data_IF_366089884044
#
_entry.id   IF_366089884044
#
_cell.length_a   1.000
_cell.length_b   1.000
_cell.length_c   1.000
_cell.angle_alpha   90.00
_cell.angle_beta   90.00
_cell.angle_gamma   90.00
#
_symmetry.space_group_name_H-M   'P 1'
#
loop_
_entity.id
_entity.type
_entity.pdbx_description
1 polymer ?
#
# COMPACT_ATOMS: atom_id res chain seq x y z
N UNK A 1 13.52 -32.01 -12.69
CA UNK A 1 13.44 -33.08 -11.56
C UNK A 1 14.88 -33.25 -11.72
N UNK A 2 15.42 -32.64 -10.36
CA UNK A 2 17.09 -33.11 -9.81
C UNK A 2 16.95 -33.87 -8.86
N UNK A 3 18.12 -34.61 -8.74
CA UNK A 3 18.22 -35.62 -8.09
C UNK A 3 19.45 -35.87 -7.31
N UNK A 4 19.89 -34.51 -7.75
CA UNK A 4 21.59 -33.79 -6.69
C UNK A 4 21.10 -32.43 -6.18
N UNK A 5 21.95 -32.58 -4.84
CA UNK A 5 21.48 -30.47 -4.34
C UNK A 5 22.21 -30.11 -5.21
N UNK A 6 23.25 -29.96 -6.11
CA UNK A 6 23.80 -29.30 -6.77
C UNK A 6 22.49 -29.01 -7.79
N UNK A 7 22.31 -30.06 -8.62
CA UNK A 7 21.16 -29.77 -9.74
C UNK A 7 19.62 -29.14 -9.43
N UNK A 8 19.43 -29.61 -8.01
CA UNK A 8 18.10 -28.60 -7.26
C UNK A 8 18.86 -27.06 -7.45
N UNK A 9 19.77 -26.42 -6.52
CA UNK A 9 20.20 -25.40 -6.53
C UNK A 9 20.49 -24.69 -7.89
N UNK A 10 21.18 -25.21 -8.61
CA UNK A 10 21.18 -24.59 -10.31
C UNK A 10 19.88 -24.21 -10.80
N UNK A 11 19.18 -25.22 -10.79
CA UNK A 11 17.77 -25.33 -11.24
C UNK A 11 17.27 -24.23 -10.88
N UNK A 12 16.97 -23.78 -9.22
CA UNK A 12 15.95 -22.59 -9.03
C UNK A 12 17.12 -21.54 -9.22
N UNK A 13 18.01 -21.38 -9.11
CA UNK A 13 18.72 -20.34 -9.30
C UNK A 13 18.66 -19.82 -11.12
N UNK A 14 18.64 -20.56 -11.56
CA UNK A 14 17.94 -20.58 -13.42
C UNK A 14 16.61 -20.06 -13.34
N UNK A 15 15.64 -20.59 -12.89
CA UNK A 15 13.99 -20.58 -12.76
C UNK A 15 14.09 -19.24 -12.31
N UNK A 16 14.99 -18.58 -11.21
CA UNK A 16 14.50 -17.52 -10.70
C UNK A 16 14.90 -15.80 -11.74
N UNK A 17 15.24 -16.21 -12.67
CA UNK A 17 15.48 -15.01 -13.36
C UNK A 17 14.15 -14.50 -14.39
N UNK A 18 13.76 -14.69 -14.62
CA UNK A 18 12.30 -14.46 -14.99
C UNK A 18 11.65 -13.67 -13.39
N UNK A 19 11.71 -13.86 -12.66
CA UNK A 19 10.78 -13.19 -11.66
C UNK A 19 11.58 -11.94 -11.27
N UNK A 20 13.27 -12.17 -10.96
CA UNK A 20 14.10 -10.81 -10.84
C UNK A 20 13.94 -9.82 -11.80
N UNK A 21 13.66 -10.02 -12.86
CA UNK A 21 13.44 -9.14 -14.06
C UNK A 21 12.02 -8.65 -13.93
N UNK A 22 11.03 -9.27 -13.47
CA UNK A 22 9.97 -8.87 -13.03
C UNK A 22 10.21 -7.70 -12.09
N UNK A 23 10.30 -8.39 -10.72
CA UNK A 23 11.21 -7.39 -9.51
C UNK A 23 11.84 -6.04 -9.94
N UNK A 24 13.20 -6.22 -10.68
CA UNK A 24 13.74 -5.38 -10.89
C UNK A 24 12.40 -3.51 -12.15
N UNK A 25 11.51 -4.56 -12.77
CA UNK A 25 10.69 -4.09 -13.67
C UNK A 25 9.45 -2.91 -13.01
N UNK A 26 9.54 -3.63 -11.63
CA UNK A 26 8.22 -3.13 -10.88
C UNK A 26 9.05 -1.46 -10.34
N UNK A 27 10.57 -1.90 -9.98
CA UNK A 27 11.00 -0.77 -9.28
C UNK A 27 10.54 -0.05 -7.40
N UNK A 28 10.17 -1.11 -7.20
CA UNK A 28 10.37 -1.65 -5.61
C UNK A 28 10.80 -2.00 -4.85
N UNK A 29 11.28 -1.46 -3.99
CA UNK A 29 12.22 -2.25 -3.30
C UNK A 29 11.96 -3.65 -2.58
N UNK A 30 10.55 -3.43 -2.10
CA UNK A 30 9.83 -4.92 -1.22
C UNK A 30 9.86 -6.09 -2.51
N UNK A 31 9.94 -5.96 -3.61
CA UNK A 31 9.95 -6.59 -5.09
C UNK A 31 11.53 -7.65 -4.98
N UNK A 32 12.31 -6.94 -4.83
CA UNK A 32 13.34 -6.97 -4.87
C UNK A 32 13.76 -8.05 -3.56
N UNK A 33 13.48 -7.34 -2.13
CA UNK A 33 13.51 -8.39 -0.86
C UNK A 33 12.60 -9.27 -0.90
N UNK A 34 11.71 -8.98 -1.48
CA UNK A 34 10.96 -10.73 -1.40
C UNK A 34 11.65 -11.45 -2.85
N UNK A 35 11.90 -11.48 -3.48
CA UNK A 35 12.94 -12.18 -4.46
C UNK A 35 13.99 -12.92 -4.13
N UNK A 36 14.80 -12.11 -3.13
CA UNK A 36 16.08 -12.36 -2.80
C UNK A 36 15.35 -13.18 -1.42
N UNK A 37 14.58 -13.41 -0.51
CA UNK A 37 13.83 -13.98 0.80
C UNK A 37 13.79 -15.49 -0.06
N UNK A 38 13.04 -15.53 -1.19
CA UNK A 38 12.20 -16.96 -1.68
C UNK A 38 13.43 -17.29 -2.45
N UNK A 39 14.17 -16.90 -2.75
CA UNK A 39 15.78 -17.58 -3.32
C UNK A 39 16.65 -18.07 -2.03
N UNK A 40 16.69 -17.47 -1.18
CA UNK A 40 17.52 -17.80 0.38
C UNK A 40 16.40 -18.83 1.22
N UNK A 41 15.11 -18.42 0.97
CA UNK A 41 14.67 -19.79 1.78
C UNK A 41 14.78 -20.95 1.02
N UNK A 42 14.17 -20.66 0.13
CA UNK A 42 14.34 -21.86 -1.05
C UNK A 42 15.47 -23.19 -1.35
N UNK A 43 16.88 -22.10 -1.24
CA UNK A 43 17.87 -23.29 -0.74
C UNK A 43 17.95 -23.53 0.15
N UNK A 44 18.03 -23.04 1.35
CA UNK A 44 18.16 -23.85 2.75
C UNK A 44 16.82 -24.64 3.01
N UNK A 45 15.65 -24.51 2.33
CA UNK A 45 14.68 -25.85 2.20
C UNK A 45 15.23 -27.21 1.54
N UNK A 46 15.84 -26.71 -0.31
CA UNK A 46 16.79 -27.47 -0.23
C UNK A 46 17.99 -27.84 0.06
N UNK A 47 18.64 -27.70 0.66
CA UNK A 47 19.92 -28.02 1.89
C UNK A 47 19.49 -28.76 2.55
N UNK A 48 18.73 -28.71 3.59
CA UNK A 48 18.48 -28.74 5.19
C UNK A 48 17.18 -29.49 5.42
N UNK A 49 16.10 -29.52 4.15
CA UNK A 49 15.01 -30.57 4.43
C UNK A 49 14.54 -31.29 3.56
N UNK A 50 14.54 -30.64 2.05
CA UNK A 50 14.13 -31.67 1.29
C UNK A 50 15.36 -32.54 0.41
N UNK A 51 16.32 -32.65 0.36
CA UNK A 51 17.68 -33.32 0.32
C UNK A 51 17.46 -34.61 1.40
N UNK A 52 16.87 -34.11 2.19
CA UNK A 52 17.40 -35.36 3.24
C UNK A 52 16.06 -36.16 3.15
N UNK A 53 14.93 -35.28 3.42
CA UNK A 53 13.33 -35.77 3.25
C UNK A 53 13.11 -36.39 1.98
N UNK A 54 13.76 -35.86 0.79
CA UNK A 54 12.79 -36.48 -0.27
C UNK A 54 14.29 -36.54 -1.24
N UNK A 55 15.10 -37.95 -1.40
CA UNK A 55 15.94 -38.61 -2.20
C UNK A 55 15.25 -38.18 -3.74
N UNK A 56 14.38 -38.55 -4.35
CA UNK A 56 13.76 -37.94 -4.84
C UNK A 56 12.58 -37.22 -4.84
N UNK A 57 12.34 -36.16 -5.66
CA UNK A 57 11.42 -35.32 -5.61
C UNK A 57 10.34 -35.73 -7.11
N UNK A 58 9.26 -36.43 -6.25
CA UNK A 58 8.14 -36.90 -7.11
C UNK A 58 7.54 -35.58 -7.87
N UNK A 59 6.82 -36.06 -9.08
CA UNK A 59 6.04 -34.49 -9.81
C UNK A 59 4.56 -34.09 -8.40
N UNK A 60 3.74 -35.25 -8.19
CA UNK A 60 2.78 -35.29 -7.39
C UNK A 60 3.07 -34.38 -6.05
N UNK A 61 4.39 -34.21 -5.55
CA UNK A 61 5.32 -33.68 -4.41
C UNK A 61 5.28 -31.85 -4.78
N UNK A 62 5.06 -31.81 -5.86
CA UNK A 62 5.32 -30.14 -6.76
C UNK A 62 4.65 -29.02 -5.93
N UNK A 63 3.04 -29.42 -6.14
CA UNK A 63 2.15 -28.53 -5.57
C UNK A 63 1.93 -28.87 -4.19
N UNK A 64 1.88 -29.86 -3.23
CA UNK A 64 1.89 -29.25 -1.93
C UNK A 64 3.34 -28.76 -1.16
N UNK A 65 4.75 -29.48 -1.40
CA UNK A 65 6.07 -28.72 -1.45
C UNK A 65 5.72 -26.99 -1.53
N UNK A 66 5.20 -26.64 -3.16
CA UNK A 66 5.33 -25.48 -3.01
C UNK A 66 4.06 -24.70 -2.24
N UNK A 67 3.01 -25.20 -2.03
CA UNK A 67 2.32 -24.28 -1.33
C UNK A 67 3.12 -24.06 0.36
N UNK A 68 4.14 -25.01 0.35
CA UNK A 68 4.47 -25.69 1.75
C UNK A 68 5.28 -23.97 1.84
N UNK A 69 6.23 -23.89 0.96
CA UNK A 69 6.84 -22.96 0.72
C UNK A 69 6.57 -21.46 0.69
N UNK A 70 5.46 -21.29 0.27
CA UNK A 70 5.27 -19.98 -0.22
C UNK A 70 4.20 -20.07 1.16
N UNK A 71 4.01 -20.44 2.47
CA UNK A 71 3.54 -20.35 3.57
C UNK A 71 4.65 -19.67 4.34
N UNK A 72 6.33 -20.65 3.89
CA UNK A 72 7.46 -19.92 4.68
C UNK A 72 7.58 -18.56 4.51
N UNK A 73 7.64 -18.49 3.24
CA UNK A 73 8.21 -17.51 2.29
C UNK A 73 7.19 -16.16 3.14
N UNK A 74 6.55 -16.44 3.20
CA UNK A 74 5.03 -15.62 3.37
C UNK A 74 4.85 -15.05 5.28
N UNK A 75 5.24 -15.77 5.68
CA UNK A 75 5.50 -15.94 7.15
C UNK A 75 6.66 -15.46 7.27
N UNK A 76 7.78 -15.51 6.74
CA UNK A 76 9.00 -14.97 6.35
C UNK A 76 9.36 -13.54 6.57
N UNK A 77 8.39 -13.05 5.37
CA UNK A 77 8.34 -11.81 5.02
C UNK A 77 7.50 -10.63 6.00
N UNK A 78 6.64 -11.48 6.49
CA UNK A 78 5.75 -10.63 7.60
C UNK A 78 6.72 -10.35 8.97
N UNK A 79 7.42 -11.74 9.50
CA UNK A 79 8.29 -11.61 10.25
C UNK A 79 9.57 -10.60 10.19
N UNK A 80 10.05 -10.05 8.47
CA UNK A 80 10.88 -9.22 8.28
C UNK A 80 10.40 -8.24 8.02
N UNK A 81 9.31 -7.64 8.44
CA UNK A 81 8.55 -6.15 7.75
C UNK A 81 9.08 -5.65 6.28
N UNK A 82 8.96 -7.10 5.59
CA UNK A 82 9.04 -6.73 4.23
C UNK A 82 7.48 -6.39 3.22
N UNK A 83 7.64 -5.37 3.34
CA UNK A 83 5.69 -4.45 2.62
C UNK A 83 5.75 -5.21 1.58
N UNK A 84 5.30 -6.26 1.40
CA UNK A 84 5.09 -6.67 -0.26
C UNK A 84 3.63 -6.66 0.45
N UNK A 85 2.71 -6.07 -1.18
CA UNK A 85 0.61 -6.51 -0.74
C UNK A 85 1.14 -8.05 -0.79
N UNK A 86 -0.17 -8.33 -0.88
CA UNK A 86 -0.33 -9.88 0.01
C UNK A 86 -0.45 -10.28 -1.58
N UNK A 87 -1.57 -9.84 -2.49
CA UNK A 87 -1.34 -10.51 -4.22
C UNK A 87 -0.30 -10.10 -4.96
N UNK A 88 1.00 -9.20 -4.52
CA UNK A 88 2.00 -9.02 -5.97
C UNK A 88 2.87 -10.42 -4.99
N UNK A 89 2.66 -10.22 -3.63
CA UNK A 89 3.71 -11.52 -2.99
C UNK A 89 3.44 -12.72 -3.65
N UNK A 90 2.29 -13.04 -3.82
CA UNK A 90 1.59 -14.44 -3.91
C UNK A 90 1.82 -14.23 -5.88
N UNK A 91 1.49 -13.15 -6.61
CA UNK A 91 2.28 -13.16 -7.78
C UNK A 91 3.84 -13.33 -8.22
N UNK A 92 4.37 -12.97 -7.53
CA UNK A 92 5.36 -13.30 -7.88
C UNK A 92 6.27 -14.82 -7.66
N UNK A 93 5.69 -14.91 -6.51
CA UNK A 93 5.98 -16.49 -5.98
C UNK A 93 5.06 -17.52 -7.22
N UNK A 94 4.09 -17.26 -7.31
CA UNK A 94 3.70 -18.34 -8.39
C UNK A 94 4.14 -18.12 -9.88
N UNK A 95 4.52 -17.32 -10.30
CA UNK A 95 5.61 -16.76 -11.45
C UNK A 95 7.05 -17.56 -11.51
N UNK A 96 7.02 -17.43 -9.75
CA UNK A 96 8.94 -18.01 -10.03
C UNK A 96 8.46 -19.77 -9.60
N UNK A 97 7.59 -20.13 -9.00
CA UNK A 97 7.34 -21.44 -8.93
C UNK A 97 6.94 -22.29 -10.57
N UNK A 98 6.16 -21.52 -11.44
CA UNK A 98 5.54 -21.66 -13.10
C UNK A 98 7.14 -21.56 -13.75
N UNK A 99 7.76 -20.49 -13.53
CA UNK A 99 8.84 -20.64 -14.14
C UNK A 99 9.91 -21.67 -13.69
N UNK A 100 9.99 -22.68 -12.83
CA UNK A 100 10.70 -23.82 -12.51
C UNK A 100 10.14 -24.82 -12.52
N UNK A 101 8.78 -24.94 -12.77
CA UNK A 101 7.81 -26.41 -13.68
C UNK A 101 8.59 -26.00 -14.82
N UNK A 102 8.34 -25.09 -16.08
CA UNK A 102 8.87 -24.98 -17.25
C UNK A 102 9.97 -25.56 -17.42
N UNK A 103 10.94 -24.66 -16.49
CA UNK A 103 12.27 -24.81 -16.65
C UNK A 103 12.91 -26.23 -16.55
N UNK A 104 12.83 -26.67 -15.32
CA UNK A 104 12.64 -28.32 -15.16
C UNK A 104 12.17 -29.56 -15.85
N UNK A 105 11.12 -29.08 -17.01
CA UNK A 105 10.19 -29.98 -17.60
C UNK A 105 10.10 -30.12 -18.84
N UNK A 106 10.65 -28.92 -19.40
CA UNK A 106 10.45 -28.42 -21.07
C UNK A 106 12.30 -28.10 -21.68
N UNK A 107 12.41 -27.05 -20.64
CA UNK A 107 13.83 -26.04 -21.23
C UNK A 107 14.98 -27.21 -21.29
N UNK A 108 15.14 -27.26 -19.59
CA UNK A 108 16.70 -27.93 -19.14
C UNK A 108 16.66 -29.31 -19.95
N UNK A 109 16.03 -30.30 -20.11
CA UNK A 109 15.99 -31.35 -21.09
C UNK A 109 15.96 -31.17 -22.33
N UNK A 110 15.46 -29.90 -22.76
CA UNK A 110 15.36 -29.83 -24.64
C UNK A 110 16.99 -29.41 -25.10
N UNK A 111 17.66 -28.79 -23.95
CA UNK A 111 18.79 -27.74 -23.66
C UNK A 111 19.77 -28.73 -23.43
N UNK A 112 19.75 -29.82 -22.90
CA UNK A 112 21.20 -31.12 -22.10
C UNK A 112 19.93 -32.30 -22.30
N UNK A 113 20.35 -33.19 -23.13
CA UNK A 113 19.17 -34.14 -23.08
C UNK A 113 19.72 -35.06 -21.91
N UNK A 114 21.18 -35.10 -21.53
CA UNK A 114 21.18 -35.29 -20.26
C UNK A 114 21.12 -35.22 -18.73
N UNK A 115 20.06 -34.21 -18.57
CA UNK A 115 19.75 -33.38 -17.77
C UNK A 115 19.53 -34.06 -16.36
N UNK A 116 18.27 -35.34 -17.39
CA UNK A 116 17.72 -36.40 -16.51
C UNK A 116 18.58 -37.16 -15.78
N UNK A 117 19.93 -37.93 -16.93
CA UNK A 117 21.10 -38.76 -16.42
C UNK A 117 22.23 -38.23 -15.42
N UNK A 118 22.19 -36.89 -15.36
CA UNK A 118 22.98 -35.86 -14.64
C UNK A 118 22.86 -35.37 -13.38
N UNK A 119 21.66 -36.09 -13.21
CA UNK A 119 21.13 -36.15 -11.57
C UNK A 119 20.42 -34.28 -11.47
N UNK A 120 19.64 -33.91 -12.70
CA UNK A 120 19.28 -32.36 -12.65
C UNK A 120 20.57 -31.28 -12.68
N UNK A 121 21.88 -31.59 -13.20
CA UNK A 121 22.98 -30.17 -12.97
C UNK A 121 23.40 -29.90 -14.40
N UNK A 122 23.37 -28.80 -14.28
CA UNK A 122 22.96 -27.98 -15.62
C UNK A 122 24.64 -27.84 -15.98
N UNK A 123 25.77 -28.19 -15.26
CA UNK A 123 27.13 -28.35 -15.88
C UNK A 123 27.40 -26.57 -15.17
N UNK A 124 28.57 -26.08 -16.62
CA UNK A 124 28.98 -25.24 -16.60
C UNK A 124 28.21 -23.77 -17.03
N UNK A 125 27.07 -24.40 -17.49
CA UNK A 125 26.14 -23.41 -17.54
C UNK A 125 25.07 -23.32 -15.85
N UNK A 126 25.05 -24.41 -15.27
CA UNK A 126 24.49 -23.83 -14.08
C UNK A 126 25.27 -23.05 -13.15
N UNK A 127 26.54 -23.06 -12.91
CA UNK A 127 27.49 -22.66 -12.34
C UNK A 127 27.41 -21.12 -12.66
N UNK A 128 27.54 -20.88 -14.26
CA UNK A 128 27.51 -19.49 -14.70
C UNK A 128 26.50 -18.44 -14.31
N UNK A 129 25.22 -19.28 -14.48
CA UNK A 129 23.90 -18.74 -13.71
C UNK A 129 23.44 -18.55 -12.15
N UNK A 130 24.39 -19.42 -11.75
CA UNK A 130 24.65 -19.70 -10.21
C UNK A 130 25.25 -17.98 -10.06
N UNK A 131 26.34 -18.05 -9.89
CA UNK A 131 27.20 -16.23 -10.11
C UNK A 131 26.74 -15.73 -10.59
N UNK A 132 25.64 -15.49 -11.70
CA UNK A 132 25.29 -14.63 -12.48
C UNK A 132 24.06 -14.09 -11.11
N UNK A 133 23.21 -14.83 -10.80
CA UNK A 133 21.73 -15.13 -9.98
C UNK A 133 22.50 -13.84 -8.61
N UNK A 134 23.45 -15.49 -8.23
CA UNK A 134 23.95 -14.94 -6.50
C UNK A 134 24.77 -12.72 -6.38
N UNK A 135 25.61 -12.76 -8.02
CA UNK A 135 26.24 -11.57 -7.94
C UNK A 135 24.85 -10.22 -8.05
N UNK A 136 23.95 -10.61 -9.09
CA UNK A 136 22.71 -10.06 -9.02
C UNK A 136 22.24 -9.15 -7.54
N UNK A 137 21.89 -10.30 -7.14
CA UNK A 137 21.44 -10.19 -5.51
C UNK A 137 22.22 -9.90 -4.75
N UNK A 138 23.15 -9.79 -4.52
CA UNK A 138 24.19 -9.82 -3.35
C UNK A 138 24.47 -7.91 -3.79
N UNK A 139 24.48 -7.74 -5.36
CA UNK A 139 24.83 -6.17 -5.91
C UNK A 139 23.81 -5.80 -5.83
N UNK A 140 22.59 -6.29 -5.93
CA UNK A 140 20.90 -5.61 -5.83
C UNK A 140 20.77 -5.47 -4.26
N UNK A 141 20.67 -5.98 -3.58
CA UNK A 141 20.84 -6.08 -2.09
C UNK A 141 21.96 -5.34 -1.47
N UNK A 142 22.94 -5.28 -1.76
CA UNK A 142 24.22 -4.31 -1.18
C UNK A 142 23.67 -2.71 -1.71
N UNK A 143 23.45 -2.81 -3.11
CA UNK A 143 23.19 -1.55 -3.40
C UNK A 143 21.84 -1.18 -2.92
N UNK A 144 20.78 -1.68 -2.37
CA UNK A 144 19.32 -1.70 -2.07
C UNK A 144 20.11 -1.02 -0.06
N UNK A 145 20.68 -1.77 0.63
CA UNK A 145 21.37 -1.82 1.89
C UNK A 145 21.66 -0.38 2.29
N UNK A 146 22.41 0.55 0.85
CA UNK A 146 23.29 1.49 1.14
C UNK A 146 22.33 2.47 0.46
N UNK A 147 21.18 2.83 -0.20
CA UNK A 147 19.93 3.99 -0.40
C UNK A 147 19.00 3.43 0.59
N UNK A 148 19.05 2.68 1.62
CA UNK A 148 17.70 2.70 2.54
C UNK A 148 18.17 3.99 3.55
N UNK A 149 17.13 4.74 3.38
CA UNK A 149 16.36 5.41 4.43
C UNK A 149 16.91 5.17 5.75
N UNK A 150 17.89 6.15 6.44
CA UNK A 150 18.53 5.56 8.26
C UNK A 150 16.51 5.47 8.72
N UNK A 151 16.76 4.77 9.44
CA UNK A 151 15.83 4.83 10.44
C UNK A 151 16.11 5.72 11.86
N UNK A 152 15.36 6.35 12.21
CA UNK A 152 15.32 7.34 13.54
C UNK A 152 14.58 7.02 14.92
N UNK A 153 14.50 6.60 15.86
CA UNK A 153 13.98 6.63 16.98
C UNK A 153 13.74 7.80 17.84
N UNK A 154 12.33 8.39 17.98
CA UNK A 154 12.36 9.27 18.25
C UNK A 154 11.81 8.76 19.78
N UNK A 155 12.17 9.20 20.86
CA UNK A 155 11.98 8.68 22.12
C UNK A 155 11.06 9.91 23.07
N UNK A 156 10.41 9.92 24.05
CA UNK A 156 9.65 10.97 24.65
C UNK A 156 8.70 11.93 23.85
N UNK A 157 9.07 13.20 24.08
CA UNK A 157 8.09 14.42 23.77
C UNK A 157 9.45 15.43 23.01
N UNK A 158 9.51 15.34 21.47
CA UNK A 158 10.30 16.48 20.76
C UNK A 158 9.29 17.26 20.68
N UNK A 159 10.11 18.68 20.62
CA UNK A 159 8.78 20.34 20.44
C UNK A 159 9.48 19.85 18.87
N UNK A 160 8.25 20.62 18.19
CA UNK A 160 8.01 20.83 16.65
C UNK A 160 8.21 22.63 16.32
N UNK A 161 8.32 22.50 15.01
CA UNK A 161 8.02 21.59 14.02
C UNK A 161 8.93 21.17 14.07
N UNK A 162 8.94 19.46 13.48
CA UNK A 162 10.32 18.60 13.01
C UNK A 162 9.95 18.92 11.44
N UNK A 163 11.65 18.93 11.08
CA UNK A 163 11.62 19.11 9.67
C UNK A 163 12.19 17.94 8.60
N UNK A 164 11.59 17.26 8.50
CA UNK A 164 11.98 16.12 7.38
C UNK A 164 12.97 16.35 6.10
N UNK A 165 13.92 17.05 6.35
CA UNK A 165 14.55 17.38 4.58
C UNK A 165 15.63 16.31 4.25
N UNK A 166 15.40 14.64 4.65
CA UNK A 166 16.26 13.89 3.24
C UNK A 166 15.62 12.67 3.80
N UNK A 167 15.46 11.99 3.13
CA UNK A 167 15.07 10.28 3.27
C UNK A 167 15.24 9.61 4.62
N UNK A 168 14.41 9.25 5.41
CA UNK A 168 14.17 8.54 6.27
C UNK A 168 13.27 7.87 7.32
N UNK A 169 13.58 7.25 8.18
CA UNK A 169 12.14 6.11 8.11
C UNK A 169 11.82 6.97 10.20
N UNK A 170 11.36 7.43 10.64
CA UNK A 170 10.77 8.07 11.82
C UNK A 170 9.73 6.89 12.91
N UNK A 171 10.50 6.12 13.90
CA UNK A 171 9.62 5.36 14.72
C UNK A 171 9.67 5.75 15.88
N UNK A 172 8.36 5.77 16.33
CA UNK A 172 8.27 5.96 18.07
C UNK A 172 7.64 7.73 18.37
N UNK A 173 7.42 7.74 19.50
CA UNK A 173 7.43 9.46 19.88
C UNK A 173 6.30 10.33 19.84
N UNK A 174 6.58 11.25 20.56
CA UNK A 174 5.41 12.61 20.35
C UNK A 174 6.40 13.73 19.90
N UNK A 175 5.52 14.32 18.74
CA UNK A 175 5.99 15.64 18.26
C UNK A 175 5.36 16.52 18.53
N UNK A 176 5.45 17.73 19.40
CA UNK A 176 4.28 18.89 20.23
C UNK A 176 4.59 20.04 18.57
N UNK A 177 3.74 20.53 18.11
CA UNK A 177 3.61 21.40 16.88
C UNK A 177 4.13 20.99 15.71
N UNK A 178 3.51 20.14 15.33
CA UNK A 178 3.12 19.66 13.97
C UNK A 178 4.57 19.01 13.42
N UNK A 179 4.50 18.71 12.30
CA UNK A 179 5.75 17.79 11.53
C UNK A 179 5.47 18.28 10.27
N UNK A 180 6.82 18.49 9.46
CA UNK A 180 6.86 19.10 8.38
C UNK A 180 7.50 18.21 7.07
N UNK A 181 7.27 17.57 6.15
CA UNK A 181 7.98 16.67 5.03
C UNK A 181 8.15 17.04 3.74
N UNK A 182 9.59 17.38 3.38
CA UNK A 182 9.95 18.01 2.18
C UNK A 182 10.74 17.48 1.47
N UNK A 183 10.63 15.95 2.20
CA UNK A 183 11.79 14.47 1.07
C UNK A 183 11.07 13.82 0.91
N UNK A 184 11.29 13.50 -0.44
CA UNK A 184 10.80 11.88 -0.47
C UNK A 184 11.14 10.48 0.15
N UNK A 185 10.95 9.42 0.21
CA UNK A 185 11.38 8.30 0.92
C UNK A 185 10.91 8.84 2.05
N UNK A 186 10.26 8.77 2.29
CA UNK A 186 10.17 9.19 4.26
C UNK A 186 8.91 8.36 4.70
N UNK A 187 9.38 7.80 5.97
CA UNK A 187 7.73 6.75 6.75
C UNK A 187 7.79 7.66 8.10
N UNK A 188 7.01 7.38 8.69
CA UNK A 188 6.66 8.11 9.62
C UNK A 188 6.24 6.62 10.30
N UNK A 189 6.10 6.16 11.42
CA UNK A 189 5.77 4.77 12.32
C UNK A 189 5.16 4.92 13.74
N UNK A 190 4.43 4.88 14.08
CA UNK A 190 3.98 4.93 15.90
C UNK A 190 4.19 6.40 16.15
N UNK A 191 4.29 7.03 15.47
CA UNK A 191 4.45 8.58 16.15
C UNK A 191 2.55 9.55 16.28
N UNK A 192 2.93 9.70 17.16
CA UNK A 192 1.89 10.95 17.73
C UNK A 192 2.46 12.31 17.51
N UNK A 193 1.61 12.80 16.89
CA UNK A 193 1.50 14.40 16.58
C UNK A 193 0.48 15.31 17.76
N UNK A 194 0.69 16.40 17.99
CA UNK A 194 -0.10 16.83 19.47
C UNK A 194 0.32 18.77 18.73
N UNK A 195 -0.63 19.12 18.21
CA UNK A 195 -1.13 20.78 17.69
C UNK A 195 -0.43 20.75 16.41
N UNK A 196 0.14 22.11 15.99
CA UNK A 196 0.50 22.16 14.80
C UNK A 196 -0.52 23.26 14.11
N UNK A 197 -0.11 24.41 13.42
CA UNK A 197 -1.16 24.77 12.18
C UNK A 197 -2.02 23.27 11.54
N UNK A 198 -1.01 22.48 11.04
CA UNK A 198 -1.74 21.29 10.49
C UNK A 198 -0.50 20.24 11.39
N UNK A 199 -1.44 19.14 11.79
CA UNK A 199 -0.27 18.21 12.51
C UNK A 199 1.16 16.98 11.59
N UNK A 200 0.55 17.12 10.56
CA UNK A 200 1.82 16.43 9.35
C UNK A 200 1.25 17.24 8.11
N UNK A 201 2.33 18.44 7.55
CA UNK A 201 2.63 19.21 6.46
C UNK A 201 3.41 18.26 5.74
N UNK A 202 2.88 17.81 4.16
CA UNK A 202 3.89 17.03 3.10
C UNK A 202 3.55 17.70 1.82
N UNK A 203 4.75 18.57 1.53
CA UNK A 203 4.95 19.01 0.43
C UNK A 203 6.50 18.39 -0.97
N UNK A 204 5.68 19.01 -2.11
CA UNK A 204 6.25 18.10 -2.87
C UNK A 204 7.26 16.77 -2.56
N UNK A 205 6.48 16.27 -2.06
CA UNK A 205 7.17 14.34 -1.72
C UNK A 205 6.34 13.81 -2.34
N UNK A 206 7.40 12.77 -2.73
CA UNK A 206 7.02 10.61 -3.15
C UNK A 206 7.52 10.30 -2.05
N UNK A 207 6.62 9.00 -2.59
CA UNK A 207 6.61 7.73 -1.58
C UNK A 207 6.88 8.25 0.03
N UNK A 208 5.71 9.07 0.16
CA UNK A 208 6.08 9.05 1.88
C UNK A 208 4.73 8.13 2.68
N UNK A 209 5.52 7.48 3.43
CA UNK A 209 4.33 6.36 3.88
C UNK A 209 4.36 6.88 5.29
N UNK A 210 2.75 7.02 6.29
CA UNK A 210 2.36 7.29 7.46
C UNK A 210 1.42 5.72 7.62
N UNK A 211 2.20 5.22 8.63
CA UNK A 211 1.81 3.63 8.99
C UNK A 211 1.49 3.84 10.45
N UNK A 212 0.48 3.98 11.12
CA UNK A 212 -0.59 3.92 12.79
C UNK A 212 0.41 5.28 13.01
N UNK A 213 0.03 6.62 12.84
CA UNK A 213 0.21 8.28 13.27
C UNK A 213 -1.30 8.29 13.67
N UNK A 214 -0.95 8.67 14.69
CA UNK A 214 -2.13 9.65 15.47
C UNK A 214 -1.68 11.24 15.36
N UNK A 215 -3.06 11.65 15.25
CA UNK A 215 -2.83 13.17 15.17
C UNK A 215 -3.99 13.74 15.98
N UNK A 216 -3.70 14.66 17.06
CA UNK A 216 -4.59 15.58 17.55
C UNK A 216 -4.25 17.07 17.93
N UNK A 217 -5.16 17.61 18.34
CA UNK A 217 -4.80 18.99 18.51
C UNK A 217 -4.54 20.08 16.78
N UNK A 218 -4.73 19.56 15.78
CA UNK A 218 -4.18 20.08 14.90
C UNK A 218 -5.68 21.73 14.91
N UNK A 219 -4.86 22.55 13.71
CA UNK A 219 -5.44 24.12 13.62
C UNK A 219 -6.55 24.38 12.54
N UNK A 220 -5.85 23.29 11.51
CA UNK A 220 -6.22 23.53 10.34
C UNK A 220 -6.35 22.12 10.03
N UNK A 221 -5.64 21.55 9.26
CA UNK A 221 -5.65 20.16 9.20
C UNK A 221 -4.77 18.69 9.91
N UNK A 222 -5.27 17.70 10.03
CA UNK A 222 -4.58 16.64 10.53
C UNK A 222 -3.85 16.22 9.48
N UNK A 223 -4.05 15.97 8.18
CA UNK A 223 -2.47 15.32 7.48
C UNK A 223 -2.76 16.54 6.78
N UNK A 224 -2.06 17.47 6.05
CA UNK A 224 -1.64 18.03 4.76
C UNK A 224 -1.05 17.66 3.60
N UNK A 225 -1.82 17.53 2.51
CA UNK A 225 -0.40 17.18 1.48
C UNK A 225 -1.16 18.01 0.20
N UNK A 226 0.09 18.37 -0.08
CA UNK A 226 -0.07 19.13 -1.60
C UNK A 226 1.18 18.67 -2.66
N UNK A 227 1.00 18.89 -3.83
CA UNK A 227 1.39 18.13 -4.83
C UNK A 227 2.85 17.02 -4.81
N UNK A 228 2.20 16.03 -3.80
CA UNK A 228 2.62 14.44 -2.98
C UNK A 228 1.92 13.42 -3.53
N UNK A 229 2.44 12.13 -3.63
CA UNK A 229 1.74 11.37 -3.35
C UNK A 229 2.18 10.17 -2.18
N UNK A 230 1.19 9.97 -1.31
CA UNK A 230 1.26 9.69 -0.30
C UNK A 230 0.70 8.44 -0.41
N UNK A 231 1.39 7.24 0.66
CA UNK A 231 0.17 6.50 1.58
C UNK A 231 0.35 6.48 3.41
N UNK A 232 -1.16 6.25 3.53
CA UNK A 232 -1.73 6.58 5.07
C UNK A 232 -2.82 5.73 5.44
N UNK A 233 -1.67 4.85 6.17
CA UNK A 233 -2.28 3.53 6.47
C UNK A 233 -2.44 3.75 8.47
N UNK A 234 -3.67 3.02 8.40
CA UNK A 234 -3.73 2.93 10.26
C UNK A 234 -3.94 3.93 11.34
N UNK A 235 -4.23 5.37 10.84
CA UNK A 235 -3.91 6.76 11.11
C UNK A 235 -5.27 7.15 11.78
N UNK A 236 -5.24 7.84 13.27
CA UNK A 236 -5.89 8.61 14.06
C UNK A 236 -6.21 9.96 13.87
N UNK A 237 -6.96 10.48 13.36
CA UNK A 237 -7.34 12.16 13.43
C UNK A 237 -8.47 12.57 14.49
N UNK A 238 -8.21 13.21 15.48
CA UNK A 238 -9.19 13.37 16.73
C UNK A 238 -9.03 14.46 17.39
N UNK A 239 -9.93 15.25 18.07
CA UNK A 239 -9.91 16.34 18.72
C UNK A 239 -8.97 17.88 18.17
N UNK A 240 -9.89 18.34 16.88
CA UNK A 240 -9.41 18.87 16.51
C UNK A 240 -9.49 20.79 17.65
N UNK A 241 -8.75 21.26 17.38
CA UNK A 241 -8.20 22.40 18.41
C UNK A 241 -9.34 23.61 17.12
N UNK A 242 -9.74 23.84 16.38
CA UNK A 242 -11.08 25.15 15.76
C UNK A 242 -12.23 24.23 14.72
N UNK A 243 -13.04 24.98 14.88
CA UNK A 243 -14.32 24.06 13.83
C UNK A 243 -14.03 24.00 12.60
N UNK A 244 -12.94 24.76 11.89
CA UNK A 244 -12.65 24.68 10.60
C UNK A 244 -11.87 23.41 10.31
N UNK A 245 -11.49 22.45 11.00
CA UNK A 245 -10.14 21.49 10.76
C UNK A 245 -10.71 20.38 10.06
N UNK A 246 -9.99 20.22 8.94
CA UNK A 246 -10.16 19.07 8.00
C UNK A 246 -9.08 17.78 8.22
N UNK A 247 -9.84 16.84 8.54
CA UNK A 247 -9.33 15.21 8.17
C UNK A 247 -7.77 15.12 7.66
N UNK A 248 -8.33 15.08 6.87
CA UNK A 248 -7.29 14.77 6.08
C UNK A 248 -7.41 15.80 4.66
N UNK A 249 -6.70 16.49 4.08
CA UNK A 249 -6.54 17.09 2.58
C UNK A 249 -5.48 17.13 1.73
N UNK A 250 -5.89 16.04 0.65
CA UNK A 250 -4.59 15.62 -0.15
C UNK A 250 -5.14 16.31 -1.90
N UNK A 251 -4.44 17.19 -2.03
CA UNK A 251 -4.52 18.40 -3.22
C UNK A 251 -3.38 18.73 -4.03
N UNK A 252 -3.67 18.92 -5.46
CA UNK A 252 -2.46 19.33 -6.55
C UNK A 252 -1.86 17.99 -6.91
N UNK A 253 -1.90 16.99 -6.90
CA UNK A 253 -1.41 16.05 -7.16
C UNK A 253 -1.87 15.26 -8.32
N UNK A 254 -2.53 15.43 -9.48
CA UNK A 254 -3.04 14.72 -10.57
C UNK A 254 -1.90 14.61 -11.12
N UNK A 255 -0.67 14.99 -11.31
CA UNK A 255 0.57 14.87 -12.54
C UNK A 255 1.03 13.89 -11.16
N UNK A 256 0.55 13.21 -10.13
CA UNK A 256 1.38 11.89 -9.17
C UNK A 256 1.17 10.92 -9.90
N UNK A 257 1.04 9.26 -8.94
CA UNK A 257 1.44 8.60 -8.77
C UNK A 257 -0.13 8.59 -7.56
N UNK A 258 -1.17 8.04 -7.78
CA UNK A 258 -2.27 7.13 -6.57
C UNK A 258 -1.84 7.33 -5.19
N UNK A 259 -2.39 8.31 -4.47
CA UNK A 259 -2.23 8.72 -3.26
C UNK A 259 -3.37 7.31 -2.35
N UNK A 260 -2.89 7.01 -1.29
CA UNK A 260 -3.74 5.64 -0.72
C UNK A 260 -4.42 6.09 0.76
N UNK A 261 -5.61 6.43 1.29
CA UNK A 261 -5.70 6.62 2.34
C UNK A 261 -6.95 5.11 2.93
N UNK A 262 -6.00 4.38 3.92
CA UNK A 262 -6.08 2.62 4.49
C UNK A 262 -6.57 2.60 5.84
N UNK A 263 -7.50 2.64 6.13
CA UNK A 263 -8.01 2.04 7.27
C UNK A 263 -7.69 3.00 8.64
N UNK A 264 -8.21 4.39 8.67
CA UNK A 264 -7.87 5.54 9.28
C UNK A 264 -9.09 6.08 9.95
N UNK A 265 -9.23 6.35 11.46
CA UNK A 265 -9.92 6.47 12.17
C UNK A 265 -9.96 8.08 11.86
N UNK A 266 -11.31 8.82 11.57
CA UNK A 266 -11.20 10.15 11.53
C UNK A 266 -12.66 10.61 12.32
N UNK A 267 -12.51 11.55 13.44
CA UNK A 267 -13.40 11.94 14.11
C UNK A 267 -13.62 13.28 14.54
N UNK A 268 -14.81 14.12 14.70
CA UNK A 268 -15.07 15.68 15.44
C UNK A 268 -15.02 16.96 14.32
N UNK A 269 -14.05 16.10 13.21
CA UNK A 269 -13.30 17.40 11.99
C UNK A 269 -14.06 17.74 11.69
N UNK A 270 -13.88 18.97 10.62
CA UNK A 270 -15.05 19.81 9.67
C UNK A 270 -15.76 18.56 8.76
N UNK A 271 -14.72 18.20 8.33
CA UNK A 271 -14.34 17.69 6.70
C UNK A 271 -13.45 15.87 7.12
N UNK A 272 -14.41 14.95 6.63
CA UNK A 272 -12.96 13.77 7.29
C UNK A 272 -12.18 13.60 6.49
N UNK A 273 -12.34 13.20 5.21
CA UNK A 273 -11.08 13.35 4.04
C UNK A 273 -11.30 14.04 2.25
N UNK A 274 -10.76 14.95 2.48
CA UNK A 274 -10.96 16.10 1.17
C UNK A 274 -9.99 15.63 0.34
N UNK A 275 -10.16 15.37 -1.07
CA UNK A 275 -9.60 15.87 -2.63
C UNK A 275 -9.27 17.17 -3.32
N UNK A 276 -8.39 17.74 -3.71
CA UNK A 276 -8.82 18.49 -4.76
C UNK A 276 -7.61 18.07 -6.35
N UNK A 277 -8.15 18.04 -7.05
CA UNK A 277 -6.91 17.75 -8.19
C UNK A 277 -6.13 16.52 -7.57
N UNK A 278 -6.15 15.19 -7.40
CA UNK A 278 -5.59 14.40 -7.19
C UNK A 278 -6.33 12.86 -7.63
N UNK A 279 -5.69 12.09 -7.82
CA UNK A 279 -5.58 10.33 -7.66
C UNK A 279 -5.72 9.65 -6.57
N UNK A 280 -6.80 9.12 -6.28
CA UNK A 280 -7.21 8.74 -4.73
C UNK A 280 -7.73 7.54 -4.59
N UNK A 281 -6.77 6.71 -3.85
CA UNK A 281 -8.08 5.47 -3.24
C UNK A 281 -8.23 5.55 -1.51
N UNK A 282 -9.47 5.54 -1.20
CA UNK A 282 -10.34 5.58 -0.17
C UNK A 282 -10.62 4.54 0.84
N UNK A 283 -10.41 3.76 1.28
CA UNK A 283 -10.86 2.57 1.71
C UNK A 283 -10.56 2.32 3.15
N UNK A 284 -11.64 1.60 3.33
CA UNK A 284 -11.56 0.41 4.95
C UNK A 284 -11.69 1.74 6.25
N UNK A 285 -12.36 2.76 6.20
CA UNK A 285 -11.71 4.36 7.27
C UNK A 285 -13.21 4.01 7.99
N UNK A 286 -13.12 5.04 9.06
CA UNK A 286 -13.86 5.07 9.97
C UNK A 286 -14.35 6.80 9.94
N UNK A 287 -15.26 7.37 9.59
CA UNK A 287 -15.29 8.44 9.62
C UNK A 287 -16.70 8.91 10.12
N UNK A 288 -16.30 9.81 11.80
CA UNK A 288 -17.54 9.87 12.52
C UNK A 288 -17.73 11.19 12.19
N UNK A 289 -18.61 11.98 12.98
CA UNK A 289 -19.11 12.88 13.61
C UNK A 289 -18.32 14.53 13.19
N UNK A 290 -18.59 14.35 11.88
CA UNK A 290 -17.99 15.61 11.01
C UNK A 290 -19.05 16.48 10.98
N UNK A 291 -18.68 17.78 11.14
CA UNK A 291 -19.48 19.05 10.90
C UNK A 291 -20.03 19.71 9.43
N UNK A 292 -19.61 19.11 8.65
CA UNK A 292 -19.72 19.47 7.42
C UNK A 292 -19.78 18.31 6.55
N UNK A 293 -18.75 17.49 5.71
CA UNK A 293 -18.58 16.33 5.21
C UNK A 293 -18.01 15.32 6.03
N UNK A 294 -18.31 13.90 5.05
CA UNK A 294 -17.70 12.78 5.53
C UNK A 294 -16.50 12.35 4.98
N UNK A 295 -16.49 12.38 3.75
CA UNK A 295 -15.80 12.23 2.40
C UNK A 295 -15.89 13.15 1.02
N UNK A 296 -15.05 14.24 0.55
CA UNK A 296 -15.35 15.15 -0.47
C UNK A 296 -13.84 14.12 -1.57
N UNK A 297 -14.45 14.24 -2.35
CA UNK A 297 -14.05 13.96 -3.76
C UNK A 297 -14.00 15.07 -5.10
N UNK A 298 -13.28 15.77 -4.81
CA UNK A 298 -13.58 18.00 -5.73
C UNK A 298 -12.36 17.57 -6.35
N UNK A 299 -12.91 18.89 -6.98
CA UNK A 299 -12.33 19.86 -8.13
C UNK A 299 -11.33 18.88 -8.93
N UNK A 300 -11.80 18.14 -9.92
CA UNK A 300 -11.50 17.36 -10.99
C UNK A 300 -10.72 16.00 -10.53
N UNK A 301 -10.88 15.58 -9.15
CA UNK A 301 -10.53 14.49 -8.55
C UNK A 301 -10.64 13.09 -9.17
N UNK A 302 -10.02 12.06 -8.89
CA UNK A 302 -10.39 11.01 -9.42
C UNK A 302 -9.87 9.67 -8.82
N UNK A 303 -11.03 9.03 -8.47
CA UNK A 303 -10.38 7.26 -7.24
C UNK A 303 -11.77 6.57 -7.35
N UNK A 304 -11.02 6.16 -6.01
CA UNK A 304 -12.13 5.01 -5.45
C UNK A 304 -12.37 5.24 -4.42
N UNK A 305 -13.70 5.41 -3.92
CA UNK A 305 -14.28 5.18 -2.42
C UNK A 305 -15.08 4.09 -1.49
N UNK A 306 -13.84 2.99 -1.14
CA UNK A 306 -14.46 1.57 -0.85
C UNK A 306 -14.53 1.48 0.89
N UNK A 307 -15.70 0.60 1.13
CA UNK A 307 -15.99 -0.35 1.95
C UNK A 307 -15.49 0.64 3.57
N UNK A 308 -16.04 2.34 3.22
CA UNK A 308 -16.41 3.23 4.33
C UNK A 308 -17.40 3.11 4.94
N UNK A 309 -16.73 3.60 6.74
CA UNK A 309 -18.12 2.90 7.34
C UNK A 309 -18.11 4.92 7.56
N UNK A 310 -18.90 5.84 7.42
CA UNK A 310 -19.26 7.18 7.10
C UNK A 310 -20.58 7.23 8.22
N UNK A 311 -20.69 8.07 9.45
CA UNK A 311 -21.47 8.04 10.56
C UNK A 311 -21.54 9.21 10.89
N UNK A 312 -22.56 9.68 11.26
CA UNK A 312 -23.15 11.06 11.42
C UNK A 312 -22.51 11.81 10.90
N UNK A 313 -22.38 12.40 9.66
CA UNK A 313 -22.17 13.59 8.82
C UNK A 313 -22.90 14.55 8.72
N UNK A 314 -22.87 15.69 8.88
CA UNK A 314 -23.50 17.14 9.38
C UNK A 314 -23.64 17.54 7.98
N UNK A 315 -24.29 16.98 6.95
CA UNK A 315 -24.47 17.69 5.50
C UNK A 315 -24.43 16.53 4.78
N UNK A 316 -23.49 16.48 4.52
CA UNK A 316 -23.16 15.02 3.24
C UNK A 316 -22.35 14.15 4.20
N UNK A 317 -22.68 12.96 3.50
CA UNK A 317 -21.52 11.85 4.04
C UNK A 317 -20.42 11.36 2.93
N UNK A 318 -21.15 11.30 1.57
CA UNK A 318 -20.09 11.56 0.37
C UNK A 318 -20.07 12.36 -0.76
N UNK A 319 -19.42 12.90 -1.31
CA UNK A 319 -19.93 14.03 -2.11
C UNK A 319 -18.58 13.84 -3.48
N UNK A 320 -18.59 13.29 -4.46
CA UNK A 320 -17.85 13.92 -5.34
C UNK A 320 -18.21 15.14 -5.95
N UNK A 321 -17.31 16.14 -6.91
CA UNK A 321 -17.83 17.24 -6.72
C UNK A 321 -17.10 17.53 -7.99
N UNK A 322 -17.06 19.01 -8.73
CA UNK A 322 -16.70 19.86 -9.53
C UNK A 322 -15.66 18.66 -10.72
N UNK A 323 -16.65 18.43 -11.76
CA UNK A 323 -15.87 17.47 -12.81
C UNK A 323 -14.67 16.05 -12.25
N UNK A 324 -15.28 15.98 -11.00
CA UNK A 324 -13.96 14.73 -10.61
C UNK A 324 -14.98 13.18 -10.94
N UNK A 325 -14.39 12.22 -10.80
CA UNK A 325 -15.19 10.57 -11.39
C UNK A 325 -14.77 9.79 -10.03
N UNK A 326 -15.78 9.69 -9.51
CA UNK A 326 -16.12 8.32 -8.66
C UNK A 326 -16.36 7.08 -8.42
N UNK A 327 -15.95 6.21 -8.34
CA UNK A 327 -15.80 4.96 -8.13
C UNK A 327 -15.97 4.84 -6.64
N UNK A 328 -17.47 4.51 -6.17
CA UNK A 328 -17.84 4.94 -4.87
C UNK A 328 -19.00 3.13 -4.66
N UNK A 329 -18.30 2.57 -3.32
CA UNK A 329 -18.46 0.60 -3.88
C UNK A 329 -18.49 0.45 -2.20
N UNK A 330 -19.68 -0.53 -1.91
CA UNK A 330 -19.25 -1.27 -0.64
C UNK A 330 -18.95 -0.08 0.50
N UNK A 331 -19.73 0.84 0.49
CA UNK A 331 -19.64 1.50 2.08
C UNK A 331 -20.80 1.66 2.60
N UNK A 332 -20.63 1.87 3.86
CA UNK A 332 -21.94 2.49 5.23
C UNK A 332 -22.05 3.34 4.96
N UNK A 333 -23.38 4.42 4.84
CA UNK A 333 -23.44 5.55 5.35
C UNK A 333 -24.19 5.80 5.97
N UNK A 334 -24.64 5.65 7.07
CA UNK A 334 -25.36 6.37 8.32
C UNK A 334 -25.69 7.39 9.13
N UNK A 335 -26.99 8.01 9.69
CA UNK A 335 -27.05 8.98 10.61
C UNK A 335 -26.89 10.57 9.63
N UNK A 336 -26.78 10.62 8.57
CA UNK A 336 -26.42 12.18 8.50
C UNK A 336 -27.37 13.24 8.52
N UNK A 337 -26.90 14.18 9.24
CA UNK A 337 -27.80 15.17 9.25
C UNK A 337 -28.19 16.28 8.40
N UNK A 338 -29.38 16.98 8.74
CA UNK A 338 -30.01 18.17 7.84
C UNK A 338 -29.18 19.47 8.01
N UNK A 339 -28.16 20.23 7.15
CA UNK A 339 -27.75 21.51 7.87
C UNK A 339 -28.75 22.36 7.18
N UNK A 340 -29.32 23.10 8.40
CA UNK A 340 -30.79 24.25 7.97
C UNK A 340 -29.80 25.11 7.42
N UNK A 341 -28.53 25.57 7.69
CA UNK A 341 -28.23 27.07 6.76
C UNK A 341 -27.51 26.85 5.39
N UNK A 342 -27.40 25.75 5.06
CA UNK A 342 -27.60 25.16 3.72
C UNK A 342 -28.52 23.95 2.59
N UNK A 343 -29.52 24.64 2.27
CA UNK A 343 -30.56 23.84 1.46
C UNK A 343 -29.94 22.34 0.97
N UNK A 344 -28.43 22.88 0.14
CA UNK A 344 -28.17 21.48 -0.18
C UNK A 344 -27.78 20.77 0.12
N UNK A 345 -27.54 20.63 1.75
CA UNK A 345 -26.70 19.82 2.68
C UNK A 345 -27.84 18.99 3.24
N UNK A 346 -28.78 18.81 2.80
CA UNK A 346 -30.16 18.17 3.69
C UNK A 346 -30.42 16.66 4.34
N UNK A 347 -28.87 16.08 4.71
CA UNK A 347 -28.43 15.12 4.95
C UNK A 347 -28.36 14.10 3.73
N UNK A 348 -27.53 14.30 3.27
CA UNK A 348 -27.45 13.71 1.80
C UNK A 348 -26.42 12.48 2.20
N UNK A 349 -26.80 11.30 2.21
CA UNK A 349 -25.87 10.09 2.14
C UNK A 349 -24.43 10.46 1.03
N UNK A 350 -24.93 10.17 -0.35
CA UNK A 350 -23.82 9.79 -1.71
C UNK A 350 -24.54 11.33 -2.56
N UNK A 351 -23.36 12.22 -3.08
CA UNK A 351 -23.67 13.61 -3.49
C UNK A 351 -23.02 13.61 -4.82
N UNK A 352 -23.49 13.73 -5.87
CA UNK A 352 -22.45 13.95 -7.62
C UNK A 352 -22.91 15.36 -7.87
N UNK A 353 -22.02 16.09 -7.51
CA UNK A 353 -22.51 17.64 -7.94
C UNK A 353 -21.35 18.41 -9.00
N UNK A 354 -22.01 19.70 -9.46
CA UNK A 354 -21.06 20.45 -10.73
C UNK A 354 -20.18 19.61 -11.88
N UNK A 355 -20.74 18.54 -12.51
CA UNK A 355 -20.26 18.09 -13.81
C UNK A 355 -19.46 17.10 -13.32
N UNK A 356 -20.23 16.56 -11.93
CA UNK A 356 -19.31 15.41 -11.50
C UNK A 356 -19.93 13.68 -12.04
N UNK A 357 -18.69 12.51 -11.73
CA UNK A 357 -19.52 11.66 -12.79
C UNK A 357 -19.43 10.71 -11.74
N UNK A 358 -20.42 9.78 -11.13
CA UNK A 358 -20.22 8.97 -9.82
C UNK A 358 -20.61 7.55 -10.31
N UNK A 359 -20.24 6.60 -10.67
CA UNK A 359 -20.84 4.69 -10.22
C UNK A 359 -20.85 4.36 -8.99
N UNK A 360 -21.99 4.38 -8.32
CA UNK A 360 -22.11 3.67 -7.16
C UNK A 360 -22.38 2.18 -7.30
N UNK A 361 -21.83 1.27 -6.24
CA UNK A 361 -22.11 -0.49 -6.80
C UNK A 361 -22.35 -0.76 -4.83
N UNK A 362 -22.98 -1.44 -4.46
CA UNK A 362 -23.11 -1.92 -3.23
C UNK A 362 -23.38 -1.08 -1.68
N UNK A 363 -23.58 -0.46 -1.86
CA UNK A 363 -23.51 1.00 -0.60
C UNK A 363 -24.42 0.65 0.12
N UNK A 364 -24.46 0.83 1.53
CA UNK A 364 -25.45 0.55 2.35
C UNK A 364 -25.74 2.09 2.78
N UNK A 365 -27.21 2.64 2.90
CA UNK A 365 -27.61 3.81 3.17
C UNK A 365 -28.82 3.54 4.25
N UNK A 366 -28.62 4.13 5.50
CA UNK A 366 -29.43 4.20 7.13
C UNK A 366 -29.74 5.45 7.50
N UNK A 367 -30.34 5.67 7.77
CA UNK A 367 -31.34 7.36 8.35
C UNK A 367 -30.70 8.29 7.92
N UNK A 368 -30.36 8.31 6.73
CA UNK A 368 -29.72 9.34 5.74
C UNK A 368 -30.89 10.00 5.17
N UNK A 369 -31.41 11.09 5.59
CA UNK A 369 -32.66 12.07 5.33
C UNK A 369 -32.52 12.23 3.72
N UNK A 370 -31.56 12.64 3.40
CA UNK A 370 -31.32 13.30 1.69
C UNK A 370 -30.80 12.12 0.67
N UNK A 371 -30.53 10.67 1.14
CA UNK A 371 -30.40 9.37 0.21
C UNK A 371 -29.43 9.88 -0.36
N UNK A 372 -29.31 9.64 -2.13
CA UNK A 372 -28.34 9.46 -2.89
C UNK A 372 -28.68 10.93 -4.52
N UNK A 373 -28.17 11.61 -4.26
CA UNK A 373 -28.93 12.89 -5.41
C UNK A 373 -27.88 13.31 -6.51
N UNK A 374 -28.30 13.73 -7.35
CA UNK A 374 -27.49 14.52 -8.76
C UNK A 374 -27.85 16.21 -8.72
N UNK A 375 -27.00 16.57 -9.04
CA UNK A 375 -26.87 18.03 -9.08
C UNK A 375 -26.57 18.78 -10.42
N UNK A 376 -26.62 19.68 -10.99
CA UNK A 376 -26.04 20.58 -11.76
C UNK A 376 -25.19 19.50 -12.68
N UNK A 377 -25.86 18.98 -13.52
CA UNK A 377 -25.00 18.62 -14.80
C UNK A 377 -24.26 16.83 -14.44
N UNK A 378 -24.25 16.69 -13.27
CA UNK A 378 -23.79 15.30 -12.53
C UNK A 378 -24.49 13.93 -12.92
N UNK A 379 -24.17 13.48 -12.62
CA UNK A 379 -24.58 12.02 -13.38
C UNK A 379 -24.09 10.82 -12.41
N UNK A 380 -25.22 9.93 -11.64
CA UNK A 380 -24.96 8.72 -11.16
C UNK A 380 -25.27 7.49 -11.68
N UNK A 381 -23.86 6.44 -12.30
CA UNK A 381 -24.82 5.28 -12.37
C UNK A 381 -24.58 4.66 -11.17
N UNK A 382 -25.64 3.24 -11.49
CA UNK A 382 -25.54 2.18 -10.33
C UNK A 382 -25.66 0.82 -10.68
#
# INVERSE_FOLDING_TARGET
MSYTLRGRIESRLAAAVPVLLVALALQRWWAIELVALMLALGAVLDAVLFHRALPYQPAWAALPLGVFELTVVYMSMRTLGIMAPLGWAIGLFTLGWLSEQIAAHALFPRARLEYAEAGGELGRVGVVTALAVTVTLVSGLGAAYAVRPPTVHLHGVIQGPLVIRHAQNLVGGVVNGGILIRANHVTLRHVTVHGGENGIDILNAKHVLLDDVRVVGAELDGIHVRRSNVMIENCKISGPAGPWVQGIDISFAMDKAMSMVEGCTIVGVREGIVTHMSMVDISNNKIGATTLRGITMGEMSMGSIRHNDVLGAHGIGIICLDHSECAIEHNTISGTTRDLSDPQRNGVAIEAHYFAEATLKHNTIVASPGGVVSYDGSTIER
#
